data_IF_925109164300
#
_entry.id   IF_925109164300
#
_cell.length_a   1.000
_cell.length_b   1.000
_cell.length_c   1.000
_cell.angle_alpha   90.00
_cell.angle_beta   90.00
_cell.angle_gamma   90.00
#
_symmetry.space_group_name_H-M   'P 1'
#
loop_
_entity.id
_entity.type
_entity.pdbx_description
1 polymer ?
#
# COMPACT_ATOMS: atom_id res chain seq x y z
N UNK A 1 8.97 1.89 9.24
CA UNK A 1 10.46 1.33 9.32
C UNK A 1 11.64 0.86 8.53
N UNK A 2 12.53 1.33 9.03
CA UNK A 2 13.36 1.17 7.66
C UNK A 2 13.90 -0.34 7.69
N UNK A 3 13.56 -1.29 6.60
CA UNK A 3 14.36 -2.19 6.24
C UNK A 3 15.59 -2.49 6.29
N UNK A 4 16.25 -3.86 7.28
CA UNK A 4 17.31 -4.54 6.92
C UNK A 4 17.94 -5.13 6.25
N UNK A 5 19.15 -4.62 5.59
CA UNK A 5 19.32 -5.52 4.06
C UNK A 5 18.62 -7.35 3.97
N UNK A 6 17.95 -7.65 4.52
CA UNK A 6 17.33 -8.95 4.22
C UNK A 6 16.28 -8.72 4.09
N UNK A 7 15.25 -7.76 4.77
CA UNK A 7 13.73 -7.83 4.33
C UNK A 7 13.68 -6.58 2.85
N UNK A 8 15.11 -6.24 2.77
CA UNK A 8 14.61 -4.86 1.26
C UNK A 8 15.24 -6.40 0.24
N UNK A 9 16.38 -7.35 0.37
CA UNK A 9 16.11 -8.04 -0.43
C UNK A 9 14.79 -9.09 -0.66
N UNK A 10 14.15 -9.67 0.31
CA UNK A 10 12.84 -9.96 0.20
C UNK A 10 11.55 -9.31 -0.57
N UNK A 11 12.00 -7.87 0.00
CA UNK A 11 10.73 -7.16 -0.72
C UNK A 11 11.33 -6.39 -2.34
N UNK A 12 12.40 -6.82 -2.69
CA UNK A 12 12.71 -6.75 -3.93
C UNK A 12 12.88 -7.98 -5.14
N UNK A 13 12.90 -8.83 -4.18
CA UNK A 13 12.47 -10.46 -5.17
C UNK A 13 11.50 -9.94 -6.33
N UNK A 14 12.03 -10.71 -7.45
CA UNK A 14 11.40 -10.10 -8.79
C UNK A 14 10.22 -11.29 -8.85
N UNK A 15 10.09 -11.76 -7.80
CA UNK A 15 8.77 -12.77 -7.90
C UNK A 15 7.65 -12.14 -7.45
N UNK A 16 7.73 -11.73 -6.46
CA UNK A 16 6.94 -10.26 -5.66
C UNK A 16 6.36 -9.24 -6.37
N UNK A 17 7.02 -8.84 -8.01
CA UNK A 17 6.73 -8.27 -9.36
C UNK A 17 5.00 -8.72 -9.24
N UNK A 18 5.10 -10.18 -9.83
CA UNK A 18 4.04 -11.16 -10.51
C UNK A 18 2.87 -10.56 -9.29
N UNK A 19 3.12 -10.75 -8.25
CA UNK A 19 2.19 -11.04 -6.87
C UNK A 19 1.77 -9.54 -7.28
N UNK A 20 2.17 -8.63 -6.72
CA UNK A 20 1.89 -7.24 -7.01
C UNK A 20 0.53 -7.00 -8.03
N UNK A 21 0.61 -7.36 -9.13
CA UNK A 21 0.07 -7.35 -10.41
C UNK A 21 -0.87 -8.51 -10.06
N UNK A 22 -1.02 -9.55 -9.84
CA UNK A 22 -2.38 -10.12 -9.07
C UNK A 22 -3.08 -9.58 -8.12
N UNK A 23 -2.28 -8.75 -6.95
CA UNK A 23 -2.94 -7.85 -5.79
C UNK A 23 -3.80 -6.82 -6.79
N UNK A 24 -3.44 -6.19 -7.58
CA UNK A 24 -3.75 -5.43 -8.30
C UNK A 24 -5.14 -5.41 -8.88
N UNK A 25 -4.68 -6.57 -10.08
CA UNK A 25 -6.14 -7.11 -10.54
C UNK A 25 -7.52 -7.75 -9.54
N UNK A 26 -6.78 -7.91 -8.27
CA UNK A 26 -7.90 -8.27 -7.62
C UNK A 26 -8.72 -6.78 -6.67
N UNK A 27 -7.53 -5.68 -6.76
CA UNK A 27 -8.11 -4.46 -6.07
C UNK A 27 -9.17 -3.68 -7.16
N UNK A 28 -8.52 -4.01 -8.55
CA UNK A 28 -9.21 -3.14 -9.45
C UNK A 28 -10.49 -3.90 -10.03
N UNK A 29 -10.91 -5.19 -9.51
CA UNK A 29 -12.15 -5.97 -9.31
C UNK A 29 -12.82 -5.11 -8.55
N UNK A 30 -12.57 -5.16 -7.01
CA UNK A 30 -13.42 -4.91 -5.87
C UNK A 30 -13.80 -3.24 -5.81
N UNK A 31 -12.71 -2.11 -6.68
CA UNK A 31 -12.91 -0.90 -6.30
C UNK A 31 -12.91 -0.37 -7.59
N UNK A 32 -12.83 -0.72 -8.54
CA UNK A 32 -12.66 0.32 -9.98
C UNK A 32 -11.19 0.71 -10.67
N UNK A 33 -11.47 1.40 -11.29
CA UNK A 33 -10.42 2.05 -11.91
C UNK A 33 -10.33 3.55 -11.39
N UNK A 34 -9.03 4.52 -11.71
CA UNK A 34 -9.11 5.67 -10.71
C UNK A 34 -9.22 6.74 -11.85
N UNK A 35 -9.52 6.47 -13.14
CA UNK A 35 -9.67 7.05 -14.24
C UNK A 35 -9.53 8.39 -14.37
N UNK A 36 -8.45 9.04 -14.42
CA UNK A 36 -8.04 10.85 -14.90
C UNK A 36 -7.76 11.53 -13.17
N UNK A 37 -7.95 10.41 -12.36
CA UNK A 37 -7.82 11.10 -11.01
C UNK A 37 -6.16 11.02 -10.25
N UNK A 38 -5.99 11.71 -9.13
CA UNK A 38 -4.67 11.98 -8.42
C UNK A 38 -4.47 10.67 -7.24
N UNK A 39 -3.64 10.36 -7.50
CA UNK A 39 -3.82 9.24 -6.62
C UNK A 39 -2.28 9.08 -5.73
N UNK A 40 -2.03 8.85 -3.92
CA UNK A 40 -1.05 8.91 -3.70
C UNK A 40 -0.43 7.07 -3.49
N UNK A 41 0.63 6.72 -3.50
CA UNK A 41 1.29 5.25 -3.47
C UNK A 41 1.91 5.47 -2.12
N UNK A 42 1.46 5.00 -0.73
CA UNK A 42 2.87 4.69 0.67
C UNK A 42 3.57 3.60 0.18
N UNK A 43 4.83 3.88 0.91
CA UNK A 43 5.74 2.49 0.42
C UNK A 43 5.93 2.14 -1.00
N UNK A 44 6.08 2.84 -1.58
CA UNK A 44 6.16 2.75 -3.53
C UNK A 44 7.71 1.83 -3.60
N UNK A 45 8.21 1.30 -2.56
CA UNK A 45 9.81 1.07 -2.90
C UNK A 45 10.33 1.81 -4.01
N UNK A 46 10.25 0.51 -5.21
CA UNK A 46 11.15 0.55 -6.95
C UNK A 46 10.36 1.24 -7.87
N UNK A 47 9.48 1.79 -7.06
CA UNK A 47 8.20 2.32 -8.26
C UNK A 47 7.00 1.65 -9.06
N UNK A 48 7.12 0.19 -8.59
CA UNK A 48 6.39 -0.76 -9.48
C UNK A 48 4.97 -0.66 -9.13
N UNK A 49 4.75 -0.18 -7.91
CA UNK A 49 3.27 0.26 -7.82
C UNK A 49 2.93 1.53 -8.47
N UNK A 50 3.66 2.46 -8.83
CA UNK A 50 3.15 3.51 -9.36
C UNK A 50 3.02 3.36 -10.85
N UNK A 51 3.76 2.39 -11.37
CA UNK A 51 3.61 1.81 -12.78
C UNK A 51 1.97 1.35 -13.14
N UNK A 52 1.64 0.49 -12.08
CA UNK A 52 0.14 0.02 -11.44
C UNK A 52 -0.62 0.70 -11.88
N UNK A 53 -0.35 1.84 -10.86
CA UNK A 53 -1.75 3.01 -11.17
C UNK A 53 -1.91 3.65 -11.91
N UNK A 54 -0.40 4.14 -12.50
CA UNK A 54 -0.64 4.76 -14.09
C UNK A 54 -1.60 4.08 -15.10
N UNK A 55 -0.77 3.04 -15.47
CA UNK A 55 -1.45 2.09 -16.41
C UNK A 55 -2.25 1.54 -16.05
N UNK A 56 -2.88 0.35 -15.18
CA UNK A 56 -3.92 -0.14 -14.97
C UNK A 56 -5.06 0.35 -14.73
N UNK A 57 -4.93 1.63 -13.71
CA UNK A 57 -5.76 2.20 -12.77
C UNK A 57 -6.29 3.36 -13.47
N UNK A 58 -5.31 4.09 -14.64
CA UNK A 58 -5.64 5.01 -14.68
C UNK A 58 -5.96 6.40 -14.36
N UNK A 59 -4.81 6.68 -13.29
CA UNK A 59 -4.40 7.43 -12.71
C UNK A 59 -3.58 9.15 -13.72
N UNK A 60 -4.06 9.83 -13.46
CA UNK A 60 -3.58 10.92 -14.45
C UNK A 60 -2.07 11.26 -13.56
N UNK A 61 -2.11 11.21 -12.59
CA UNK A 61 -0.96 11.62 -11.35
C UNK A 61 -0.81 10.85 -10.29
N UNK A 62 0.37 10.15 -9.66
CA UNK A 62 0.45 9.93 -8.66
C UNK A 62 1.85 10.13 -8.25
N UNK A 63 1.51 10.82 -6.88
CA UNK A 63 2.38 11.08 -5.83
C UNK A 63 2.71 9.68 -4.95
N UNK A 64 4.35 9.78 -5.02
CA UNK A 64 4.28 7.93 -4.18
C UNK A 64 6.09 8.59 -3.14
N UNK A 65 5.48 8.01 -2.13
CA UNK A 65 6.44 8.16 -1.19
C UNK A 65 7.43 6.91 -0.37
N UNK A 66 8.09 6.78 0.10
CA UNK A 66 8.91 5.71 0.93
C UNK A 66 9.74 6.45 1.60
N UNK A 67 10.41 5.47 2.72
CA UNK A 67 10.86 5.87 4.00
C UNK A 67 12.24 5.48 3.70
N UNK A 68 12.80 4.52 2.92
CA UNK A 68 14.06 4.72 2.53
C UNK A 68 14.57 5.49 1.20
N UNK A 69 15.52 6.64 1.43
CA UNK A 69 15.88 7.34 0.30
C UNK A 69 16.14 6.48 -0.81
N UNK A 70 17.34 5.09 -0.63
CA UNK A 70 17.84 4.60 -1.40
C UNK A 70 16.44 4.15 -2.42
N UNK A 71 15.17 3.36 -2.15
CA UNK A 71 14.13 3.19 -2.78
C UNK A 71 13.44 4.03 -3.79
N UNK A 72 13.41 5.10 -3.07
CA UNK A 72 13.27 6.32 -4.09
C UNK A 72 13.77 6.90 -5.27
N UNK A 73 15.51 6.85 -5.13
CA UNK A 73 16.57 6.79 -5.84
C UNK A 73 16.21 5.30 -7.19
N UNK A 74 16.03 4.27 -6.64
CA UNK A 74 15.61 3.30 -7.82
C UNK A 74 14.59 3.65 -8.39
N UNK A 75 13.30 4.27 -7.57
CA UNK A 75 12.17 4.65 -8.06
C UNK A 75 12.22 5.35 -9.19
N UNK A 76 13.05 6.91 -9.34
CA UNK A 76 13.45 7.69 -10.49
C UNK A 76 14.07 7.14 -10.93
N UNK A 77 14.91 6.43 -11.35
CA UNK A 77 15.50 5.52 -12.44
C UNK A 77 14.28 4.67 -12.90
N UNK A 78 13.21 3.71 -12.40
CA UNK A 78 12.12 2.79 -13.33
C UNK A 78 11.43 3.90 -13.45
N UNK A 79 10.95 4.58 -13.17
CA UNK A 79 9.93 5.82 -13.18
C UNK A 79 10.41 7.23 -14.51
N UNK A 80 11.41 7.35 -15.10
CA UNK A 80 11.97 8.66 -15.49
C UNK A 80 11.25 8.82 -17.14
N UNK A 81 10.50 7.66 -17.44
CA UNK A 81 9.94 7.74 -18.90
C UNK A 81 8.39 8.56 -18.87
N UNK A 82 8.06 8.74 -17.12
CA UNK A 82 6.88 9.23 -17.25
C UNK A 82 6.70 10.41 -17.03
N UNK A 83 7.30 11.10 -16.70
CA UNK A 83 7.83 12.73 -16.63
C UNK A 83 7.37 13.38 -15.42
N UNK A 84 8.09 14.80 -14.85
CA UNK A 84 7.51 14.77 -13.26
C UNK A 84 6.27 15.24 -13.58
N UNK A 85 5.45 15.66 -14.31
CA UNK A 85 3.66 15.85 -14.20
C UNK A 85 2.97 14.87 -14.08
N UNK A 86 3.27 13.72 -14.08
CA UNK A 86 2.26 12.38 -14.59
C UNK A 86 3.18 11.87 -12.78
N UNK A 87 4.26 11.86 -12.38
CA UNK A 87 4.79 11.09 -11.07
C UNK A 87 5.89 12.30 -10.34
N UNK A 88 5.45 12.11 -8.91
CA UNK A 88 6.09 12.90 -8.22
C UNK A 88 6.55 11.84 -7.02
N UNK A 89 7.60 12.23 -6.91
CA UNK A 89 8.86 10.62 -5.57
C UNK A 89 9.57 11.49 -4.61
N UNK A 90 8.83 11.72 -3.37
CA UNK A 90 9.58 11.93 -2.22
C UNK A 90 9.81 10.86 -1.31
N UNK A 91 11.39 11.44 -0.50
CA UNK A 91 10.96 10.30 0.81
C UNK A 91 10.00 11.19 1.78
N UNK A 92 9.60 10.21 2.49
CA UNK A 92 8.25 10.46 3.58
C UNK A 92 8.19 9.73 4.92
N UNK A 93 7.19 9.60 5.01
CA UNK A 93 6.94 9.04 6.52
C UNK A 93 5.20 8.81 6.18
N UNK A 94 4.93 8.11 6.19
CA UNK A 94 3.12 7.50 6.00
C UNK A 94 2.11 8.09 7.47
N UNK A 95 2.99 7.74 8.25
CA UNK A 95 2.15 8.76 9.91
C UNK A 95 2.53 10.27 10.09
N UNK A 96 3.12 10.42 8.86
CA UNK A 96 3.09 12.63 9.22
C UNK A 96 3.41 12.61 7.54
N UNK A 97 2.28 12.75 6.35
CA UNK A 97 2.40 13.02 5.70
C UNK A 97 1.91 14.37 5.01
N UNK A 98 2.83 14.92 4.15
CA UNK A 98 3.02 16.47 3.74
C UNK A 98 1.16 17.14 3.36
N UNK A 99 0.84 16.47 2.57
CA UNK A 99 -0.49 16.45 1.73
C UNK A 99 -1.43 17.25 2.57
N UNK A 100 -2.34 17.97 2.07
CA UNK A 100 -3.01 18.58 2.86
C UNK A 100 -4.21 17.68 2.49
N UNK A 101 -5.31 18.10 3.64
CA UNK A 101 -6.65 17.26 3.36
C UNK A 101 -7.26 17.75 2.51
N UNK A 102 -8.00 16.17 2.20
CA UNK A 102 -8.62 16.08 0.98
C UNK A 102 -8.01 15.72 -0.34
N UNK A 103 -6.86 15.76 -0.68
CA UNK A 103 -6.42 15.81 -1.88
C UNK A 103 -6.49 14.94 -2.79
N UNK A 104 -6.09 13.84 -2.49
CA UNK A 104 -6.23 12.68 -3.22
C UNK A 104 -7.35 11.62 -3.50
N UNK A 105 -7.95 11.28 -5.16
CA UNK A 105 -9.12 10.46 -5.37
C UNK A 105 -9.02 8.92 -4.45
N UNK A 106 -7.33 8.69 -4.87
CA UNK A 106 -7.30 7.69 -4.10
C UNK A 106 -5.62 7.51 -3.45
N UNK A 107 -5.33 6.30 -2.81
CA UNK A 107 -4.45 6.18 -2.01
C UNK A 107 -3.91 4.34 -1.98
N UNK A 108 -2.95 4.30 -2.62
CA UNK A 108 -2.57 2.60 -2.76
C UNK A 108 -2.12 2.55 -1.90
N UNK A 109 -1.96 1.24 -0.71
CA UNK A 109 -0.88 0.56 -0.06
C UNK A 109 -0.61 -1.11 -0.39
N UNK A 110 0.22 -0.95 -1.43
CA UNK A 110 1.27 -2.09 -1.62
C UNK A 110 1.58 -3.18 -1.00
N UNK A 111 1.13 -3.32 0.49
CA UNK A 111 1.68 -4.28 1.83
C UNK A 111 2.77 -3.39 2.25
N UNK A 112 2.91 -1.76 2.86
CA UNK A 112 3.73 -1.45 3.65
C UNK A 112 3.70 -0.64 4.85
N UNK A 113 2.23 -0.32 5.13
CA UNK A 113 1.24 0.25 6.19
C UNK A 113 1.89 -1.03 7.04
N UNK A 114 1.03 -2.48 6.53
CA UNK A 114 1.17 -3.13 8.10
C UNK A 114 2.69 -2.90 8.45
N UNK A 115 3.88 -2.86 8.03
CA UNK A 115 5.13 -3.14 8.54
C UNK A 115 5.41 -2.29 9.34
N UNK A 116 4.65 -0.72 9.71
CA UNK A 116 4.79 0.35 10.33
C UNK A 116 4.30 0.25 11.52
N UNK A 117 5.34 0.03 13.00
CA UNK A 117 4.52 0.46 14.14
C UNK A 117 3.30 0.95 14.41
N UNK A 118 3.22 2.18 14.06
CA UNK A 118 2.18 3.06 14.31
C UNK A 118 1.00 3.22 13.42
N UNK A 119 0.79 2.05 12.75
CA UNK A 119 -0.12 2.09 11.26
C UNK A 119 -1.72 2.70 11.80
N UNK A 120 -1.58 2.48 13.30
CA UNK A 120 -3.04 3.59 13.20
C UNK A 120 -2.53 4.79 13.01
N UNK A 121 -1.69 5.31 13.35
CA UNK A 121 -1.74 6.66 12.61
C UNK A 121 -1.53 6.95 11.11
N UNK A 122 -0.79 5.93 10.67
CA UNK A 122 -0.92 5.87 8.75
C UNK A 122 -2.06 5.75 8.73
N UNK A 123 -3.03 4.82 9.43
CA UNK A 123 -4.41 4.65 8.26
C UNK A 123 -5.32 6.15 8.95
N UNK A 124 -4.94 6.80 9.76
CA UNK A 124 -5.60 8.54 10.52
C UNK A 124 -5.59 9.17 9.11
N UNK A 125 -4.05 9.29 8.53
CA UNK A 125 -2.80 10.21 7.24
C UNK A 125 -4.10 9.89 6.26
N UNK A 126 -3.96 8.67 5.78
CA UNK A 126 -4.85 8.19 4.84
C UNK A 126 -5.87 8.53 4.21
N UNK A 127 -6.97 8.53 5.71
CA UNK A 127 -8.14 8.97 5.58
C UNK A 127 -7.96 11.12 5.71
N UNK A 128 -7.35 11.44 6.27
CA UNK A 128 -7.47 12.66 6.55
C UNK A 128 -6.72 12.50 4.56
N UNK A 129 -5.85 12.65 3.76
CA UNK A 129 -5.55 13.02 2.72
C UNK A 129 -6.36 12.81 1.39
N UNK A 130 -7.73 11.95 1.55
CA UNK A 130 -8.63 11.19 0.72
C UNK A 130 -9.72 12.16 0.49
N UNK A 131 -9.95 12.60 -0.23
CA UNK A 131 -11.39 13.31 -1.04
C UNK A 131 -12.63 12.61 0.24
N UNK A 132 -13.59 13.44 0.21
CA UNK A 132 -14.50 12.44 0.18
C UNK A 132 -15.44 11.72 -1.09
N UNK A 133 -15.83 10.47 -0.69
CA UNK A 133 -16.20 9.32 -1.86
C UNK A 133 -14.63 9.08 -2.78
N UNK A 134 -13.16 9.80 -2.33
CA UNK A 134 -11.75 8.64 -2.22
C UNK A 134 -11.96 7.40 -1.53
N UNK A 135 -10.66 6.41 -2.37
CA UNK A 135 -10.99 4.97 -2.53
C UNK A 135 -9.39 4.87 -1.51
N UNK A 136 -9.43 3.98 -0.60
CA UNK A 136 -8.02 3.44 -0.58
C UNK A 136 -8.42 1.82 -0.86
N UNK A 137 -6.99 1.36 -1.40
CA UNK A 137 -6.53 0.10 -1.92
C UNK A 137 -5.69 0.22 -1.23
N UNK A 138 -6.14 -1.59 -0.56
CA UNK A 138 -4.91 -2.01 0.57
C UNK A 138 -4.61 -3.68 0.23
N UNK A 139 -3.17 -4.16 0.17
CA UNK A 139 -2.71 -5.28 0.49
C UNK A 139 -2.18 -5.35 1.97
N UNK A 140 -2.51 -6.29 2.70
CA UNK A 140 -2.38 -6.43 4.09
C UNK A 140 -1.64 -7.63 4.04
N UNK A 141 -0.82 -8.22 5.43
CA UNK A 141 -0.33 -9.15 5.55
C UNK A 141 -1.00 -9.10 7.19
N UNK A 142 -1.88 -10.47 7.45
CA UNK A 142 -2.16 -10.44 8.57
C UNK A 142 -1.58 -11.53 9.63
N UNK A 143 -1.93 -11.63 10.66
CA UNK A 143 -1.62 -12.74 11.49
C UNK A 143 -1.74 -14.13 11.43
N UNK A 144 -2.43 -13.99 10.49
CA UNK A 144 -2.59 -15.14 9.81
C UNK A 144 -2.12 -16.32 9.42
N UNK A 145 -0.60 -15.08 8.36
CA UNK A 145 0.22 -15.79 7.66
C UNK A 145 1.63 -16.08 8.65
N UNK A 146 1.31 -15.45 9.99
CA UNK A 146 2.64 -16.36 10.94
C UNK A 146 3.22 -17.61 11.35
N UNK A 147 2.85 -18.66 10.21
CA UNK A 147 3.03 -19.93 10.13
C UNK A 147 4.44 -20.39 9.76
N UNK A 148 5.18 -19.04 9.25
CA UNK A 148 6.39 -19.07 8.35
C UNK A 148 7.23 -19.58 9.85
N UNK A 149 8.50 -19.68 9.70
CA UNK A 149 9.63 -20.14 10.93
C UNK A 149 9.25 -18.39 11.35
N UNK A 150 8.85 -18.19 12.42
CA UNK A 150 8.56 -16.85 12.95
C UNK A 150 10.59 -16.16 13.34
N UNK A 151 11.35 -16.75 13.90
CA UNK A 151 12.88 -16.15 14.07
C UNK A 151 13.08 -15.45 12.14
N UNK A 152 12.65 -16.31 10.58
CA UNK A 152 13.48 -15.52 9.40
C UNK A 152 12.27 -13.86 9.36
N UNK A 153 10.95 -14.34 10.07
CA UNK A 153 10.21 -13.28 9.53
C UNK A 153 10.70 -11.89 10.80
N UNK A 154 11.01 -12.35 12.20
CA UNK A 154 11.58 -11.02 12.78
C UNK A 154 12.67 -11.11 12.75
N UNK A 155 13.55 -11.83 11.88
CA UNK A 155 15.39 -10.98 11.47
C UNK A 155 15.07 -10.47 10.32
N UNK A 156 14.08 -10.46 9.57
CA UNK A 156 14.23 -9.55 8.25
C UNK A 156 13.17 -8.14 8.67
N UNK A 157 12.40 -8.11 9.24
CA UNK A 157 11.21 -7.33 9.55
C UNK A 157 11.14 -6.58 11.12
N UNK A 158 11.83 -6.97 12.51
CA UNK A 158 11.59 -7.00 13.48
C UNK A 158 10.41 -7.58 14.19
N UNK A 159 10.20 -7.53 15.21
CA UNK A 159 8.68 -7.72 15.95
C UNK A 159 7.73 -6.73 15.81
N UNK A 160 7.33 -7.30 14.79
CA UNK A 160 6.01 -6.66 14.16
C UNK A 160 4.56 -7.58 15.07
N UNK A 161 3.57 -6.63 15.46
CA UNK A 161 2.64 -6.64 15.65
C UNK A 161 1.10 -6.45 14.54
N UNK A 162 1.20 -8.05 14.15
CA UNK A 162 0.15 -7.66 12.66
C UNK A 162 -0.90 -7.85 13.54
N UNK A 163 -2.00 -7.13 12.85
CA UNK A 163 -3.24 -7.16 13.69
C UNK A 163 -4.13 -8.39 12.65
N UNK A 164 -4.71 -8.65 13.54
CA UNK A 164 -5.44 -9.53 12.99
C UNK A 164 -6.99 -8.82 11.45
N UNK A 165 -7.37 -9.52 11.29
CA UNK A 165 -8.56 -9.06 9.78
C UNK A 165 -9.82 -8.27 10.53
N UNK A 166 -10.14 -8.92 11.91
CA UNK A 166 -11.28 -7.76 12.83
C UNK A 166 -10.96 -6.86 13.10
N UNK A 167 -9.09 -6.56 13.90
CA UNK A 167 -8.94 -5.63 14.67
C UNK A 167 -8.79 -4.63 13.50
N UNK A 168 -8.13 -4.68 12.12
CA UNK A 168 -7.92 -4.08 10.84
C UNK A 168 -9.29 -2.95 10.67
N UNK A 169 -10.49 -4.01 10.45
CA UNK A 169 -11.94 -3.63 9.88
C UNK A 169 -12.61 -2.48 10.67
N UNK A 170 -11.97 -2.79 11.99
CA UNK A 170 -12.52 -1.77 13.01
C UNK A 170 -11.87 -0.72 13.09
N UNK A 171 -10.59 -0.98 12.78
CA UNK A 171 -9.55 0.74 13.16
C UNK A 171 -9.78 1.36 11.68
N UNK A 172 -10.10 0.87 10.38
CA UNK A 172 -10.74 1.27 9.36
C UNK A 172 -12.32 1.96 9.20
N UNK A 173 -12.46 1.29 9.75
CA UNK A 173 -13.77 1.62 10.65
C UNK A 173 -14.11 2.96 10.99
N UNK A 174 -13.70 2.70 12.35
CA UNK A 174 -13.50 3.78 13.21
C UNK A 174 -12.45 5.54 12.65
N UNK A 175 -11.82 5.12 11.86
CA UNK A 175 -11.31 6.40 10.53
C UNK A 175 -12.19 6.59 10.19
N UNK A 176 -13.19 6.01 9.76
CA UNK A 176 -14.63 6.41 8.93
C UNK A 176 -13.97 6.13 7.54
N UNK A 177 -13.29 5.07 6.91
CA UNK A 177 -13.03 4.14 5.93
C UNK A 177 -13.79 2.90 5.71
N UNK A 178 -14.96 2.82 5.40
CA UNK A 178 -16.12 1.88 4.85
C UNK A 178 -15.25 1.15 3.70
N UNK A 179 -15.04 -0.11 4.65
CA UNK A 179 -14.27 -1.64 3.61
C UNK A 179 -16.05 -2.41 2.93
N UNK A 180 -16.33 -1.94 1.77
CA UNK A 180 -17.58 -2.37 0.79
C UNK A 180 -17.52 -3.77 0.75
N UNK A 181 -15.98 -3.93 -0.02
CA UNK A 181 -15.50 -5.63 -0.84
C UNK A 181 -14.26 -5.55 -0.31
N UNK A 182 -14.22 -6.98 0.18
CA UNK A 182 -12.49 -7.60 0.15
C UNK A 182 -12.20 -8.86 -0.20
N UNK A 183 -10.89 -8.96 -0.09
CA UNK A 183 -10.81 -10.70 -0.43
C UNK A 183 -9.74 -11.33 0.09
N UNK A 184 -9.76 -12.50 0.43
CA UNK A 184 -9.19 -13.25 1.54
C UNK A 184 -7.81 -14.28 0.51
N UNK A 185 -7.27 -13.77 0.63
CA UNK A 185 -6.12 -14.84 -0.36
C UNK A 185 -5.83 -16.16 -0.23
N UNK A 186 -6.10 -16.79 -0.90
CA UNK A 186 -5.88 -18.70 -0.45
C UNK A 186 -4.41 -18.56 0.35
N UNK A 187 -3.96 -19.39 1.48
CA UNK A 187 -3.10 -19.52 1.97
C UNK A 187 -1.53 -19.82 1.23
N UNK A 188 -1.99 -20.80 0.54
CA UNK A 188 -0.93 -20.78 -0.68
C UNK A 188 -0.54 -19.76 -1.33
N UNK A 189 -0.74 -18.58 -1.58
CA UNK A 189 -0.59 -17.33 -2.34
C UNK A 189 0.32 -16.42 -1.45
N UNK A 190 -0.13 -16.48 -0.27
CA UNK A 190 0.21 -15.80 1.10
C UNK A 190 1.58 -16.66 1.53
N UNK A 191 1.67 -17.73 1.87
CA UNK A 191 2.59 -19.02 1.92
C UNK A 191 4.26 -18.23 1.02
N UNK A 192 3.77 -18.12 -0.48
CA UNK A 192 4.94 -18.01 -1.56
C UNK A 192 5.67 -16.17 -0.82
N UNK A 193 4.94 -15.28 -0.39
CA UNK A 193 5.23 -13.90 0.17
C UNK A 193 4.89 -12.91 -1.16
N UNK A 194 3.92 -13.49 -1.60
CA UNK A 194 4.02 -12.46 -3.32
C UNK A 194 3.02 -11.71 -2.72
N UNK A 195 1.76 -12.51 -2.12
CA UNK A 195 0.44 -11.36 -2.04
C UNK A 195 0.30 -11.62 -0.46
N UNK A 196 -0.06 -10.43 0.01
CA UNK A 196 -0.92 -10.43 1.28
C UNK A 196 -2.09 -11.36 1.16
N UNK A 197 -2.23 -11.90 2.82
CA UNK A 197 -3.56 -12.53 2.88
C UNK A 197 -4.66 -11.96 2.90
N UNK A 198 -5.04 -10.33 2.58
CA UNK A 198 -6.03 -9.57 2.86
C UNK A 198 -5.84 -8.60 1.52
N UNK A 199 -6.68 -8.52 0.66
CA UNK A 199 -6.72 -7.37 -0.23
C UNK A 199 -8.33 -6.71 0.07
N UNK A 200 -8.20 -5.27 0.37
CA UNK A 200 -8.96 -4.86 0.23
C UNK A 200 -9.40 -3.47 -0.31
N UNK A 201 -10.50 -2.93 -0.81
CA UNK A 201 -11.10 -1.03 -0.82
C UNK A 201 -11.84 -0.66 -0.14
N UNK A 202 -11.52 0.48 1.15
CA UNK A 202 -12.37 1.17 1.48
C UNK A 202 -12.45 2.55 1.00
N UNK A 203 -13.35 2.92 1.25
CA UNK A 203 -14.13 4.56 0.95
C UNK A 203 -14.07 5.47 1.96
N UNK A 204 -14.40 6.60 1.70
CA UNK A 204 -14.79 7.86 2.58
C UNK A 204 -15.87 8.19 1.90
N UNK A 205 -16.73 7.91 3.26
CA UNK A 205 -18.29 8.95 2.81
C UNK A 205 -18.12 10.00 2.07
N UNK A 206 -19.39 10.10 1.57
CA UNK A 206 -19.25 11.31 0.44
C UNK A 206 -19.67 12.57 1.54
N UNK A 207 -19.39 13.64 1.43
CA UNK A 207 -20.06 14.97 1.46
C UNK A 207 -21.49 15.40 1.41
N UNK A 208 -22.55 14.97 2.49
CA UNK A 208 -23.54 15.39 2.36
C UNK A 208 -24.04 17.01 2.18
#
# INVERSE_FOLDING_TARGET
>A
MRLNWLGRATMNNPARSLGQHYAASLLERLGGRVEGGRALEVGCGRGLGVKIILERFGAAAVEALDLDPKMIECARRSLATYGLARVQLGVGDVTSLKAADATFDAVFDFGAIHLEPNWRKALAEVRRVLKPGGRFFFEWVTSSILRLPYPLVTEAFGRMELPGPRLLMQELEREGIIVGQRFVCPRVAALSGFVGDLVGVGRIAEAT
#
